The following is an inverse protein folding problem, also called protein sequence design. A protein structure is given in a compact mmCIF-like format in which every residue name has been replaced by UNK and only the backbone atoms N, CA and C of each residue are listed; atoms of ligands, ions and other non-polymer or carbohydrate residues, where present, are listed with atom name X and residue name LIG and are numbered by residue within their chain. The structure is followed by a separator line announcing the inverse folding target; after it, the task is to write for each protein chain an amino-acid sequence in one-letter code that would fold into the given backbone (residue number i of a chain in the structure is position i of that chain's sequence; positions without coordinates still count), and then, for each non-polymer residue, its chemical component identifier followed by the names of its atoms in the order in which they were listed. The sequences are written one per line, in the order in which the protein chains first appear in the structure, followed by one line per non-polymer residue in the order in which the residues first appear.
data_IF_876208971790
#
_entry.id   IF_876208971790
#
_cell.length_a   1.000
_cell.length_b   1.000
_cell.length_c   1.000
_cell.angle_alpha   90.00
_cell.angle_beta   90.00
_cell.angle_gamma   90.00
#
_symmetry.space_group_name_H-M   'P 1'
#
loop_
_entity.id
_entity.type
_entity.pdbx_description
1 polymer ?
#
# COMPACT_ATOMS: atom_id res chain seq x y z
N UNK A 1 -11.95 -17.15 -7.05
CA UNK A 1 -13.00 -16.18 -7.59
C UNK A 1 -13.50 -15.31 -7.28
N UNK A 2 -13.69 -14.06 -8.46
CA UNK A 2 -13.77 -12.65 -7.78
C UNK A 2 -14.59 -11.93 -6.72
N UNK A 3 -15.88 -12.65 -6.57
CA UNK A 3 -16.67 -12.54 -5.19
C UNK A 3 -15.34 -12.26 -4.17
N UNK A 4 -14.86 -13.29 -3.52
CA UNK A 4 -13.98 -13.28 -2.52
C UNK A 4 -13.18 -12.63 -2.48
N UNK A 5 -12.43 -11.78 -3.23
CA UNK A 5 -11.85 -10.78 -3.30
C UNK A 5 -12.50 -9.58 -3.04
N UNK A 6 -13.81 -9.29 -4.14
CA UNK A 6 -14.50 -8.01 -3.56
C UNK A 6 -15.18 -8.19 -2.01
N UNK A 7 -15.70 -9.12 -1.66
CA UNK A 7 -15.67 -9.57 0.09
C UNK A 7 -15.09 -9.48 1.21
N UNK A 8 -13.61 -9.37 0.66
CA UNK A 8 -12.48 -9.16 1.35
C UNK A 8 -11.68 -7.25 1.13
N UNK A 9 -12.01 -7.10 0.21
CA UNK A 9 -11.33 -5.42 -0.07
C UNK A 9 -12.99 -5.09 0.59
N UNK A 10 -14.19 -5.21 1.11
CA UNK A 10 -14.92 -4.33 2.02
C UNK A 10 -15.08 -4.80 3.43
N UNK A 11 -14.53 -5.98 3.61
CA UNK A 11 -14.72 -6.37 5.00
C UNK A 11 -13.37 -5.50 5.28
N UNK A 12 -12.04 -5.17 4.54
CA UNK A 12 -11.05 -4.51 4.93
C UNK A 12 -11.37 -2.96 5.70
N UNK A 13 -11.94 -2.56 3.86
CA UNK A 13 -12.70 -0.91 4.46
C UNK A 13 -13.52 -0.55 5.62
N UNK A 14 -14.20 -1.24 6.36
CA UNK A 14 -15.16 -1.68 7.02
C UNK A 14 -13.92 -1.72 8.70
N UNK A 15 -12.86 -2.70 8.40
CA UNK A 15 -12.01 -2.57 9.71
C UNK A 15 -11.22 -1.59 9.75
N UNK A 16 -10.72 -0.73 8.76
CA UNK A 16 -9.80 0.38 9.00
C UNK A 16 -10.72 1.23 8.92
N UNK A 17 -11.87 2.16 8.75
CA UNK A 17 -13.22 2.74 9.21
C UNK A 17 -13.33 2.50 10.72
N UNK A 18 -13.37 1.50 11.14
CA UNK A 18 -13.85 1.22 12.67
C UNK A 18 -12.48 1.34 13.28
N UNK A 19 -11.28 1.15 13.07
CA UNK A 19 -10.32 1.64 13.88
C UNK A 19 -9.74 0.21 14.08
N UNK A 20 -10.29 -0.88 13.39
CA UNK A 20 -10.01 -2.10 14.09
C UNK A 20 -8.50 -2.99 13.41
N UNK A 21 -8.14 -1.87 12.32
CA UNK A 21 -7.21 -2.70 11.35
C UNK A 21 -6.50 -0.64 10.78
N UNK A 22 -5.39 -0.72 10.78
CA UNK A 22 -4.39 0.45 10.86
C UNK A 22 -3.48 -0.02 9.64
N UNK A 23 -3.79 0.02 8.55
CA UNK A 23 -2.81 -0.18 7.24
C UNK A 23 -1.43 0.88 7.37
N UNK A 24 -1.73 2.08 7.61
CA UNK A 24 -1.06 2.93 7.69
C UNK A 24 0.94 2.63 7.82
N UNK A 25 1.12 2.12 8.75
CA UNK A 25 2.25 1.78 9.58
C UNK A 25 3.39 0.73 8.36
N UNK A 26 2.72 -0.07 7.40
CA UNK A 26 2.80 -0.23 6.00
C UNK A 26 3.29 0.23 4.72
N UNK A 27 2.72 1.55 4.74
CA UNK A 27 3.30 2.32 3.91
C UNK A 27 4.53 3.53 4.41
N UNK A 28 5.79 2.75 4.30
CA UNK A 28 7.12 2.73 4.76
C UNK A 28 7.84 4.18 4.15
N UNK A 29 6.99 3.94 2.73
CA UNK A 29 7.80 4.87 1.70
C UNK A 29 6.71 5.60 0.40
N UNK A 30 7.06 6.75 0.18
CA UNK A 30 6.31 8.10 -0.32
C UNK A 30 7.58 8.55 -2.22
N UNK A 31 6.77 8.05 -3.09
CA UNK A 31 7.40 8.67 -4.25
C UNK A 31 6.23 9.85 -5.03
N UNK A 32 6.62 10.36 -5.50
CA UNK A 32 5.94 11.48 -6.66
C UNK A 32 5.86 10.36 -7.53
N UNK A 33 4.90 10.63 -9.07
CA UNK A 33 4.77 9.56 -10.07
C UNK A 33 6.05 9.70 -10.80
N UNK A 34 6.91 11.05 -11.00
CA UNK A 34 7.37 10.67 -11.96
C UNK A 34 8.65 10.21 -11.62
N UNK A 35 8.95 9.42 -9.81
CA UNK A 35 9.71 8.85 -9.93
C UNK A 35 9.28 7.19 -9.65
N UNK A 36 8.33 6.86 -10.60
CA UNK A 36 7.55 5.54 -9.91
C UNK A 36 8.82 4.82 -11.07
N UNK A 37 9.91 4.82 -11.45
CA UNK A 37 11.19 3.61 -11.76
C UNK A 37 11.48 3.74 -10.36
N UNK A 38 11.80 4.92 -9.84
CA UNK A 38 12.77 4.54 -8.68
C UNK A 38 11.90 3.67 -7.54
N UNK A 39 10.55 3.87 -7.24
CA UNK A 39 9.93 3.42 -6.46
C UNK A 39 9.05 1.48 -6.97
N UNK A 40 10.01 1.17 -8.37
CA UNK A 40 9.66 -0.13 -8.68
C UNK A 40 10.91 -0.55 -8.44
N UNK A 41 12.02 0.14 -8.57
CA UNK A 41 13.48 -0.27 -7.84
C UNK A 41 13.81 -0.83 -6.53
N UNK A 42 12.91 0.05 -5.82
CA UNK A 42 13.17 0.12 -4.09
C UNK A 42 12.19 -1.29 -3.82
N UNK A 43 10.90 -1.59 -4.61
CA UNK A 43 9.99 -2.66 -4.09
C UNK A 43 11.19 -3.92 -4.55
N UNK A 44 11.83 -3.93 -5.78
CA UNK A 44 12.67 -5.05 -5.97
C UNK A 44 14.13 -5.24 -4.74
N UNK A 45 15.00 -3.91 -4.43
CA UNK A 45 15.94 -4.33 -4.12
C UNK A 45 15.89 -3.86 -2.33
N UNK A 46 15.04 -3.99 -2.18
CA UNK A 46 14.24 -4.00 -0.82
C UNK A 46 15.33 -2.73 0.53
N UNK A 47 15.47 -1.90 0.30
CA UNK A 47 16.35 -1.02 0.84
C UNK A 47 16.04 -1.28 2.74
N UNK A 48 16.72 -0.77 3.42
CA UNK A 48 16.63 -1.02 5.00
C UNK A 48 15.02 -0.02 5.17
N UNK A 49 14.11 -0.36 6.28
CA UNK A 49 13.03 -0.78 6.98
C UNK A 49 11.72 -0.37 5.48
N UNK A 50 12.03 -0.97 4.38
CA UNK A 50 11.02 -1.04 2.95
C UNK A 50 10.19 -2.04 3.35
N UNK A 51 8.75 -1.72 3.67
CA UNK A 51 8.01 -2.39 3.43
C UNK A 51 6.63 -2.32 2.17
N UNK A 52 6.30 -1.26 2.10
CA UNK A 52 5.27 -0.52 1.04
C UNK A 52 5.68 0.70 0.58
N UNK A 53 5.44 0.74 -0.68
CA UNK A 53 5.18 2.45 -1.10
C UNK A 53 4.06 2.63 -1.61
N UNK A 54 3.46 4.23 -1.45
CA UNK A 54 3.07 4.69 -2.35
C UNK A 54 2.84 5.20 -3.31
N UNK A 55 2.18 5.91 -4.54
CA UNK A 55 2.66 6.75 -5.04
C UNK A 55 1.55 7.92 -5.40
N UNK A 56 1.83 9.15 -4.94
CA UNK A 56 1.11 10.02 -5.23
C UNK A 56 1.38 10.64 -6.15
N UNK A 57 0.34 11.23 -6.72
CA UNK A 57 -0.34 11.86 -7.85
C UNK A 57 -0.60 13.58 -8.03
N UNK A 58 -0.47 14.18 -7.13
CA UNK A 58 -0.21 15.21 -6.65
C UNK A 58 0.65 16.19 -7.80
#
# INVERSE_FOLDING_TARGET
KPEIYMRGIREAIEAVADGRLDPWPLLTHSYPLDQLDVALDATRDRPEGFMKAIILCN
#
